data_IF_979998321990
#
_entry.id   IF_979998321990
#
_cell.length_a   1.000
_cell.length_b   1.000
_cell.length_c   1.000
_cell.angle_alpha   90.00
_cell.angle_beta   90.00
_cell.angle_gamma   90.00
#
_symmetry.space_group_name_H-M   'P 1'
#
loop_
_entity.id
_entity.type
_entity.pdbx_description
1 polymer ?
#
# COMPACT_ATOMS: atom_id res chain seq x y z
N UNK A 1 46.39 -9.66 -8.66
CA UNK A 1 45.66 -9.01 -9.62
C UNK A 1 44.48 -9.13 -9.01
N UNK A 2 43.84 -8.03 -8.15
CA UNK A 2 43.14 -7.13 -7.56
C UNK A 2 41.61 -7.91 -7.72
N UNK A 3 41.26 -8.36 -7.09
CA UNK A 3 39.37 -8.55 -6.60
C UNK A 3 38.99 -7.45 -5.82
N UNK A 4 38.27 -6.59 -7.07
CA UNK A 4 37.38 -5.33 -6.42
C UNK A 4 36.20 -5.86 -5.99
N UNK A 5 35.34 -5.56 -4.77
CA UNK A 5 34.58 -5.10 -4.07
C UNK A 5 32.93 -5.76 -4.47
N UNK A 6 32.45 -6.34 -2.95
CA UNK A 6 30.98 -6.09 -2.94
C UNK A 6 30.96 -5.52 -1.82
N UNK A 7 30.56 -4.35 -1.15
CA UNK A 7 29.99 -4.00 0.14
C UNK A 7 29.45 -4.52 0.58
N UNK A 8 29.35 -5.29 1.99
CA UNK A 8 28.08 -5.70 3.20
C UNK A 8 27.60 -4.75 2.73
N UNK A 9 26.19 -4.95 2.48
CA UNK A 9 25.16 -4.25 2.94
C UNK A 9 24.61 -4.32 4.25
N UNK A 10 24.97 -3.67 5.01
CA UNK A 10 24.26 -3.72 6.62
C UNK A 10 22.87 -3.66 6.42
N UNK A 11 21.87 -4.00 7.47
CA UNK A 11 20.60 -4.46 7.35
C UNK A 11 20.27 -3.19 8.06
N UNK A 12 19.33 -2.52 7.42
CA UNK A 12 18.74 -0.95 7.76
C UNK A 12 18.19 -1.01 9.22
N UNK A 13 18.62 -0.44 9.95
CA UNK A 13 18.05 -0.33 11.09
C UNK A 13 17.08 0.24 11.00
N UNK A 14 15.58 0.38 12.06
CA UNK A 14 14.19 0.48 12.02
C UNK A 14 14.27 1.87 11.96
N UNK A 15 14.30 3.01 11.05
CA UNK A 15 14.03 4.42 10.87
C UNK A 15 12.96 4.28 12.71
N UNK A 16 13.65 5.28 13.29
CA UNK A 16 13.23 5.37 14.42
C UNK A 16 11.78 6.41 13.68
N UNK A 17 10.84 5.83 13.82
CA UNK A 17 9.17 6.00 13.66
C UNK A 17 9.05 7.84 14.29
N UNK A 18 9.37 8.81 13.43
CA UNK A 18 9.56 10.26 13.98
C UNK A 18 8.01 10.51 14.75
N UNK A 19 7.97 10.53 16.20
CA UNK A 19 6.37 10.84 16.93
C UNK A 19 6.35 12.28 16.27
N UNK A 20 5.03 12.23 15.52
CA UNK A 20 4.50 13.52 15.38
C UNK A 20 4.56 14.32 16.66
N UNK A 21 5.52 15.58 16.47
CA UNK A 21 5.07 16.56 18.08
C UNK A 21 3.85 16.57 18.77
N UNK A 22 3.80 15.10 19.56
CA UNK A 22 2.49 15.22 20.71
C UNK A 22 2.34 16.64 21.02
N UNK A 23 1.34 17.40 20.67
CA UNK A 23 1.27 18.95 21.26
C UNK A 23 1.02 18.40 22.64
N UNK A 24 1.61 18.95 23.53
CA UNK A 24 1.56 18.80 24.95
C UNK A 24 0.16 20.04 25.21
N UNK A 25 -0.78 19.10 25.27
CA UNK A 25 -2.08 19.00 25.71
C UNK A 25 -1.90 20.36 26.83
N UNK A 26 -2.84 21.64 26.95
CA UNK A 26 -3.12 22.28 28.25
C UNK A 26 -3.52 20.92 28.96
N UNK A 27 -2.56 21.18 29.93
CA UNK A 27 -2.55 20.13 31.35
C UNK A 27 -2.64 21.26 32.26
N UNK A 28 -3.22 22.58 31.93
CA UNK A 28 -3.03 23.61 33.16
C UNK A 28 -4.43 23.17 33.76
N UNK A 29 -5.34 22.36 33.55
CA UNK A 29 -6.53 22.47 34.11
C UNK A 29 -6.52 20.74 34.86
N UNK A 30 -5.46 19.91 34.54
CA UNK A 30 -5.77 18.67 35.34
C UNK A 30 -6.00 19.31 36.95
N UNK A 31 -5.88 20.08 37.65
CA UNK A 31 -5.69 20.42 39.19
C UNK A 31 -6.90 21.02 39.61
N UNK A 32 -7.67 21.48 38.68
CA UNK A 32 -9.22 22.12 38.81
C UNK A 32 -9.83 20.80 39.05
N UNK A 33 -10.64 20.17 40.57
CA UNK A 33 -11.60 19.81 40.62
C UNK A 33 -13.07 19.99 39.99
N UNK A 34 -13.45 18.82 39.33
CA UNK A 34 -14.14 18.45 38.36
C UNK A 34 -15.21 18.87 38.83
N UNK A 35 -15.29 18.93 40.01
CA UNK A 35 -16.85 19.40 40.62
C UNK A 35 -16.94 20.94 40.88
N UNK A 36 -17.75 21.68 40.12
CA UNK A 36 -18.34 22.83 40.07
C UNK A 36 -19.27 22.98 41.35
N UNK A 37 -19.40 23.89 42.19
CA UNK A 37 -20.02 24.01 43.50
C UNK A 37 -21.74 24.21 42.35
N UNK A 38 -22.33 24.34 42.88
CA UNK A 38 -23.76 25.17 42.36
C UNK A 38 -23.45 26.27 42.64
N UNK A 39 -23.11 27.21 42.80
CA UNK A 39 -22.62 28.37 42.83
C UNK A 39 -21.75 29.29 42.36
N UNK A 40 -20.95 28.11 42.29
CA UNK A 40 -20.10 28.77 40.83
C UNK A 40 -20.58 28.27 39.36
N UNK A 41 -21.80 27.36 39.62
CA UNK A 41 -22.35 26.51 38.04
C UNK A 41 -23.45 28.34 37.83
N UNK A 42 -23.88 28.75 38.95
CA UNK A 42 -24.81 30.06 38.90
C UNK A 42 -23.98 30.92 38.39
N UNK A 43 -22.58 31.33 38.44
CA UNK A 43 -22.02 32.39 37.93
C UNK A 43 -22.41 32.36 36.39
N UNK A 44 -22.76 33.75 35.99
CA UNK A 44 -22.90 33.64 34.51
C UNK A 44 -21.54 33.45 33.59
N UNK A 45 -20.24 34.00 33.96
CA UNK A 45 -19.04 33.65 33.37
C UNK A 45 -18.57 32.01 33.15
N UNK A 46 -18.68 31.21 34.09
CA UNK A 46 -18.63 29.95 34.26
C UNK A 46 -19.54 29.21 32.85
N UNK A 47 -20.93 29.53 32.94
CA UNK A 47 -22.06 29.20 31.81
C UNK A 47 -21.42 29.88 30.51
N UNK A 48 -20.86 30.88 30.44
CA UNK A 48 -20.81 31.44 29.13
C UNK A 48 -19.29 30.73 28.63
N UNK A 49 -18.37 30.44 29.73
CA UNK A 49 -17.12 29.54 29.15
C UNK A 49 -17.37 28.60 28.91
N UNK A 50 -18.74 27.65 29.51
CA UNK A 50 -18.53 25.98 29.14
C UNK A 50 -19.51 26.01 27.92
N UNK A 51 -20.27 26.77 27.53
CA UNK A 51 -20.90 26.98 26.29
C UNK A 51 -20.17 27.41 25.16
N UNK A 52 -18.69 27.93 25.39
CA UNK A 52 -18.22 28.66 23.85
C UNK A 52 -17.49 27.32 24.37
N UNK A 53 -16.62 26.49 25.04
CA UNK A 53 -16.13 25.53 24.76
C UNK A 53 -16.58 24.49 24.30
N UNK A 54 -18.16 23.97 24.79
CA UNK A 54 -18.99 23.57 24.13
C UNK A 54 -19.40 23.23 22.43
N UNK A 55 -19.30 24.12 22.18
CA UNK A 55 -19.35 25.05 20.73
C UNK A 55 -18.49 25.05 20.33
N UNK A 56 -16.93 24.80 20.82
CA UNK A 56 -15.35 24.77 20.07
C UNK A 56 -15.16 23.41 19.59
N UNK A 57 -15.72 22.74 21.11
CA UNK A 57 -15.78 21.16 20.85
C UNK A 57 -16.64 20.56 19.57
N UNK A 58 -17.69 21.34 19.54
CA UNK A 58 -18.75 20.65 18.77
C UNK A 58 -18.09 20.66 17.21
N UNK A 59 -17.68 22.09 16.79
CA UNK A 59 -16.90 22.76 15.54
C UNK A 59 -15.57 21.74 15.21
N UNK A 60 -14.53 21.45 16.24
CA UNK A 60 -13.59 20.55 16.34
C UNK A 60 -14.18 18.90 15.57
N UNK A 61 -15.07 18.27 16.65
CA UNK A 61 -15.23 17.05 16.19
C UNK A 61 -16.15 17.11 14.87
N UNK A 62 -16.78 17.97 14.59
CA UNK A 62 -17.27 18.00 13.06
C UNK A 62 -16.43 18.33 12.02
N UNK A 63 -15.40 19.01 12.57
CA UNK A 63 -13.83 18.88 11.53
C UNK A 63 -13.49 17.62 11.36
N UNK A 64 -13.24 17.23 12.28
CA UNK A 64 -12.50 15.92 13.14
C UNK A 64 -13.32 14.71 12.00
N UNK A 65 -14.29 14.24 12.38
CA UNK A 65 -15.47 13.69 11.38
C UNK A 65 -15.20 13.66 9.87
N UNK A 66 -15.43 14.96 9.14
CA UNK A 66 -14.83 15.16 8.17
C UNK A 66 -13.77 14.85 7.69
N UNK A 67 -12.08 15.03 8.31
CA UNK A 67 -11.38 14.54 8.24
C UNK A 67 -10.90 13.04 8.23
N UNK A 68 -11.60 12.11 9.11
CA UNK A 68 -11.61 10.73 9.09
C UNK A 68 -12.14 10.20 8.15
N UNK A 69 -13.76 10.60 7.57
CA UNK A 69 -14.69 10.16 6.57
C UNK A 69 -13.38 10.18 5.21
N UNK A 70 -12.84 11.33 4.69
CA UNK A 70 -11.78 11.51 3.74
C UNK A 70 -10.82 10.42 3.75
N UNK A 71 -10.52 9.66 5.00
CA UNK A 71 -8.85 8.93 5.61
C UNK A 71 -9.66 7.64 4.95
N UNK A 72 -10.91 7.21 5.41
CA UNK A 72 -11.08 6.51 5.42
C UNK A 72 -11.10 5.93 3.90
N UNK A 73 -12.07 6.72 2.76
CA UNK A 73 -12.11 6.64 1.85
C UNK A 73 -10.49 6.93 0.85
N UNK A 74 -10.03 7.83 1.31
CA UNK A 74 -7.92 7.03 0.76
C UNK A 74 -7.93 6.26 1.05
N UNK A 75 -8.11 5.52 1.75
CA UNK A 75 -7.58 4.58 2.46
C UNK A 75 -7.70 2.96 1.50
N UNK A 76 -9.63 3.16 1.32
CA UNK A 76 -10.00 2.62 0.38
C UNK A 76 -9.52 2.25 -0.88
N UNK A 77 -9.54 3.44 -1.36
CA UNK A 77 -9.43 4.02 -2.79
C UNK A 77 -7.34 3.10 -3.02
N UNK A 78 -6.82 3.73 -2.09
CA UNK A 78 -5.34 3.02 -1.90
C UNK A 78 -5.23 1.65 -1.53
N UNK A 79 -6.07 0.50 -1.04
CA UNK A 79 -6.22 -0.57 -0.82
C UNK A 79 -6.69 -1.01 -2.20
N UNK A 80 -7.49 -0.27 -2.88
CA UNK A 80 -7.94 -1.25 -3.84
C UNK A 80 -7.00 -0.65 -5.30
N UNK A 81 -6.44 0.27 -5.66
CA UNK A 81 -5.24 0.35 -6.28
C UNK A 81 -3.93 -0.47 -5.91
N UNK A 82 -3.62 -0.74 -4.65
CA UNK A 82 -2.53 -1.42 -4.29
C UNK A 82 -2.79 -2.81 -4.70
N UNK A 83 -4.20 -3.48 -4.58
CA UNK A 83 -4.56 -5.11 -5.04
C UNK A 83 -4.76 -5.22 -6.38
N UNK A 84 -4.56 -3.77 -7.46
CA UNK A 84 -5.05 -3.51 -8.55
C UNK A 84 -3.78 -3.83 -9.39
N UNK A 85 -2.75 -2.89 -8.60
CA UNK A 85 -1.43 -3.35 -9.53
C UNK A 85 -0.42 -4.42 -8.91
N UNK A 86 -0.68 -5.19 -8.09
CA UNK A 86 -0.12 -6.47 -7.85
C UNK A 86 -0.78 -7.53 -8.44
N UNK A 87 -1.88 -7.48 -8.79
CA UNK A 87 -2.46 -8.53 -9.97
C UNK A 87 -1.95 -7.88 -11.41
N UNK A 88 -2.20 -6.75 -11.86
CA UNK A 88 -1.37 -6.38 -12.68
C UNK A 88 -0.10 -6.94 -13.21
N UNK A 89 1.16 -6.73 -12.39
CA UNK A 89 2.29 -7.23 -12.11
C UNK A 89 2.64 -8.42 -12.17
N UNK A 90 1.59 -8.94 -11.62
CA UNK A 90 1.47 -10.77 -11.76
C UNK A 90 1.36 -11.56 -13.15
N UNK A 91 0.08 -10.44 -13.42
CA UNK A 91 0.31 -10.93 -15.21
C UNK A 91 1.07 -10.60 -16.40
N UNK A 92 1.88 -9.47 -15.77
CA UNK A 92 3.01 -9.07 -16.45
C UNK A 92 4.36 -10.19 -16.50
N UNK A 93 4.90 -10.44 -14.99
CA UNK A 93 5.75 -11.43 -14.71
C UNK A 93 5.83 -12.96 -15.34
N UNK A 94 4.18 -13.19 -15.38
CA UNK A 94 3.78 -14.41 -16.36
C UNK A 94 3.25 -14.41 -17.88
N UNK A 95 3.21 -13.83 -18.60
CA UNK A 95 3.43 -13.20 -19.66
C UNK A 95 4.83 -13.30 -20.05
N UNK A 96 5.63 -12.50 -19.66
CA UNK A 96 6.96 -12.37 -19.82
C UNK A 96 7.80 -13.54 -19.67
N UNK A 97 7.68 -14.29 -18.50
CA UNK A 97 8.01 -15.41 -18.53
C UNK A 97 7.39 -16.38 -19.28
N UNK A 98 6.16 -16.70 -19.83
CA UNK A 98 6.03 -17.59 -20.59
C UNK A 98 6.23 -17.21 -22.01
N UNK A 99 6.16 -15.96 -22.50
CA UNK A 99 6.95 -16.02 -23.60
C UNK A 99 8.70 -16.04 -23.85
N UNK A 100 9.58 -15.22 -22.56
CA UNK A 100 10.57 -15.54 -22.94
C UNK A 100 11.15 -17.70 -23.06
N UNK A 101 9.94 -18.54 -21.78
CA UNK A 101 10.40 -20.08 -21.94
C UNK A 101 10.17 -20.42 -23.33
N UNK A 102 9.12 -20.14 -23.81
CA UNK A 102 8.46 -20.78 -25.38
C UNK A 102 9.10 -20.18 -26.25
N UNK A 103 10.20 -18.96 -26.62
CA UNK A 103 11.28 -18.59 -27.31
C UNK A 103 12.62 -19.20 -27.24
N UNK A 104 12.77 -19.49 -25.63
CA UNK A 104 14.11 -20.62 -25.64
C UNK A 104 13.77 -21.62 -25.97
N UNK A 105 12.47 -22.31 -26.01
CA UNK A 105 12.38 -24.12 -26.44
C UNK A 105 11.77 -24.17 -28.00
N UNK A 106 11.80 -22.79 -28.82
CA UNK A 106 11.63 -22.63 -30.34
C UNK A 106 12.92 -22.27 -30.53
N UNK A 107 14.07 -21.47 -30.00
CA UNK A 107 15.27 -21.43 -30.17
C UNK A 107 16.02 -23.09 -30.10
N UNK A 108 15.51 -23.75 -29.17
CA UNK A 108 16.40 -24.78 -28.81
C UNK A 108 15.92 -26.16 -29.76
N UNK A 109 14.60 -26.05 -30.65
CA UNK A 109 13.51 -26.83 -31.57
C UNK A 109 14.70 -27.48 -32.64
N UNK A 110 15.73 -26.96 -33.12
CA UNK A 110 16.44 -27.21 -34.23
C UNK A 110 17.33 -28.47 -33.79
N UNK A 111 18.04 -28.20 -32.55
CA UNK A 111 18.50 -29.06 -31.56
C UNK A 111 17.98 -30.34 -32.01
N UNK A 112 16.58 -30.35 -31.40
CA UNK A 112 16.10 -31.75 -31.26
C UNK A 112 15.09 -32.22 -32.44
N UNK A 113 15.02 -31.53 -33.51
CA UNK A 113 14.23 -32.15 -34.58
C UNK A 113 14.62 -33.19 -34.83
N UNK A 114 15.96 -33.75 -34.89
CA UNK A 114 15.77 -35.21 -35.54
C UNK A 114 15.21 -36.25 -34.63
N UNK A 115 14.82 -36.02 -33.32
CA UNK A 115 14.06 -37.21 -31.79
C UNK A 115 12.70 -37.25 -32.13
N UNK A 116 12.08 -37.14 -33.56
CA UNK A 116 10.57 -37.38 -33.82
C UNK A 116 9.65 -36.60 -32.89
N UNK A 117 9.42 -37.68 -32.24
CA UNK A 117 7.94 -37.41 -31.23
C UNK A 117 8.49 -36.10 -30.55
N UNK A 118 9.46 -36.22 -29.91
CA UNK A 118 10.09 -35.42 -28.95
C UNK A 118 10.36 -34.06 -29.66
N UNK A 119 10.84 -34.34 -30.86
CA UNK A 119 11.06 -32.89 -31.47
C UNK A 119 10.01 -31.66 -31.64
N UNK A 120 8.93 -33.04 -32.46
CA UNK A 120 7.56 -32.36 -32.51
C UNK A 120 6.88 -31.74 -31.58
N UNK A 121 6.95 -32.40 -30.38
CA UNK A 121 6.28 -32.03 -29.13
C UNK A 121 6.81 -30.73 -28.52
N UNK A 122 8.24 -30.44 -28.30
CA UNK A 122 9.18 -29.39 -28.13
C UNK A 122 8.74 -27.94 -29.01
N UNK A 123 8.22 -27.90 -30.28
CA UNK A 123 7.79 -27.08 -31.05
C UNK A 123 6.60 -26.71 -30.84
N UNK A 124 5.88 -28.00 -31.05
CA UNK A 124 4.55 -27.24 -30.59
C UNK A 124 4.09 -26.65 -29.07
N UNK A 125 4.30 -27.15 -28.23
CA UNK A 125 4.66 -26.76 -26.39
C UNK A 125 5.26 -24.89 -27.00
N UNK A 126 6.47 -25.12 -27.29
CA UNK A 126 6.77 -23.80 -27.36
C UNK A 126 5.85 -22.60 -28.34
N UNK A 127 5.35 -22.67 -29.35
CA UNK A 127 4.15 -22.41 -30.14
C UNK A 127 3.26 -21.79 -29.31
N UNK A 128 2.65 -22.80 -28.32
CA UNK A 128 1.54 -22.63 -27.82
C UNK A 128 1.74 -21.65 -26.42
N UNK A 129 3.46 -21.86 -25.88
CA UNK A 129 3.28 -21.05 -24.81
C UNK A 129 3.86 -19.09 -25.38
N UNK A 130 4.24 -19.38 -26.23
CA UNK A 130 4.76 -17.75 -26.92
C UNK A 130 2.89 -16.80 -27.58
N UNK A 131 2.18 -18.12 -28.06
CA UNK A 131 1.12 -17.76 -28.38
C UNK A 131 0.08 -17.25 -27.22
N UNK A 132 -0.09 -18.48 -26.61
CA UNK A 132 -0.36 -17.91 -25.30
C UNK A 132 0.02 -16.30 -24.26
N UNK A 133 1.08 -16.54 -24.20
CA UNK A 133 1.81 -15.16 -23.34
C UNK A 133 1.09 -14.03 -24.46
N UNK A 134 1.31 -13.95 -25.70
CA UNK A 134 1.27 -12.81 -26.21
C UNK A 134 -0.34 -12.61 -26.27
N UNK A 135 -1.25 -13.14 -26.61
CA UNK A 135 -2.71 -13.38 -26.58
C UNK A 135 -3.05 -12.81 -25.11
N UNK A 136 -2.79 -13.46 -24.27
CA UNK A 136 -3.34 -13.08 -22.87
C UNK A 136 -3.34 -11.60 -22.84
N UNK A 137 -2.26 -10.90 -22.74
CA UNK A 137 -1.79 -9.05 -23.08
C UNK A 137 -3.22 -8.77 -24.05
N UNK A 138 -3.86 -9.40 -24.81
CA UNK A 138 -4.89 -8.65 -25.96
C UNK A 138 -5.86 -9.32 -25.19
N UNK A 139 -6.01 -10.05 -24.34
CA UNK A 139 -7.56 -10.55 -23.90
C UNK A 139 -7.99 -9.94 -22.40
N UNK A 140 -6.84 -9.68 -21.73
CA UNK A 140 -6.97 -8.75 -20.95
C UNK A 140 -6.82 -7.34 -20.85
N UNK A 141 -6.35 -6.75 -21.90
CA UNK A 141 -6.73 -5.34 -22.11
C UNK A 141 -8.38 -4.76 -22.63
#
# INVERSE_FOLDING_TARGET
MTDKAAPDEEPLLPVPQQQAPQSKGRRSFLGVRRELSEEELKAPGVRKMLLDDVDRLERELFDAQSYRDKFYEADKRAAILTVQATKSAGWDILSTLTVAVGSALLGFAPVVWGTGLAGAGALALGIALVCGGTLTKWLVK
#
